data_IF_346165332289
#
_entry.id   IF_346165332289
#
_cell.length_a   1.000
_cell.length_b   1.000
_cell.length_c   1.000
_cell.angle_alpha   90.00
_cell.angle_beta   90.00
_cell.angle_gamma   90.00
#
_symmetry.space_group_name_H-M   'P 1'
#
loop_
_entity.id
_entity.type
_entity.pdbx_description
1 polymer ?
#
# COMPACT_ATOMS: atom_id res chain seq x y z
N UNK A 1 49.15 -8.83 5.07
CA UNK A 1 48.16 -8.61 3.87
C UNK A 1 48.64 -7.80 3.00
N UNK A 2 48.89 -7.95 1.58
CA UNK A 2 49.09 -6.81 0.62
C UNK A 2 48.60 -5.79 0.26
N UNK A 3 49.13 -4.22 0.01
CA UNK A 3 48.58 -3.27 -0.35
C UNK A 3 47.34 -3.56 -1.42
N UNK A 4 47.86 -4.22 -2.38
CA UNK A 4 46.57 -4.82 -3.18
C UNK A 4 45.35 -5.40 -2.70
N UNK A 5 45.65 -6.27 -2.00
CA UNK A 5 44.49 -7.16 -1.44
C UNK A 5 43.85 -6.02 -0.34
N UNK A 6 44.64 -4.86 0.39
CA UNK A 6 43.51 -3.89 0.98
C UNK A 6 43.15 -3.10 0.19
N UNK A 7 43.45 -2.53 -1.20
CA UNK A 7 43.01 -1.93 -2.31
C UNK A 7 42.02 -2.84 -2.57
N UNK A 8 41.53 -3.97 -2.93
CA UNK A 8 40.90 -4.36 -3.48
C UNK A 8 39.37 -4.60 -2.25
N UNK A 9 39.61 -4.95 -1.16
CA UNK A 9 38.78 -5.31 -0.05
C UNK A 9 38.32 -3.79 0.20
N UNK A 10 38.52 -2.75 0.25
CA UNK A 10 37.99 -1.12 0.46
C UNK A 10 37.72 -0.86 -0.91
N UNK A 11 37.79 -1.68 -2.24
CA UNK A 11 37.17 -1.21 -3.20
C UNK A 11 35.53 -1.53 -3.46
N UNK A 12 35.68 -3.40 -2.81
CA UNK A 12 34.55 -3.72 -2.75
C UNK A 12 33.60 -3.43 -1.57
N UNK A 13 33.86 -2.77 -0.77
CA UNK A 13 32.93 -2.51 0.55
C UNK A 13 32.48 -0.83 0.27
N UNK A 14 33.36 -0.39 -0.81
CA UNK A 14 32.75 0.76 -1.31
C UNK A 14 31.27 0.13 -2.15
N UNK A 15 31.60 -0.56 -3.02
CA UNK A 15 30.71 -0.38 -4.10
C UNK A 15 29.63 -1.57 -2.92
N UNK A 16 29.52 -2.35 -2.33
CA UNK A 16 28.15 -2.38 -1.61
C UNK A 16 27.47 -1.88 -0.97
N UNK A 17 28.73 -0.55 -0.20
CA UNK A 17 27.95 0.38 0.29
C UNK A 17 26.66 1.35 -0.76
N UNK A 18 27.81 1.47 -2.07
CA UNK A 18 26.95 2.21 -3.06
C UNK A 18 25.53 1.59 -3.35
N UNK A 19 25.25 -0.11 -3.49
CA UNK A 19 24.62 -1.12 -3.89
C UNK A 19 23.68 -0.53 -2.88
N UNK A 20 24.21 -0.62 -1.61
CA UNK A 20 23.18 -0.84 -0.29
C UNK A 20 21.65 0.73 0.02
N UNK A 21 22.69 1.56 -0.51
CA UNK A 21 22.28 2.97 -0.43
C UNK A 21 21.44 2.92 -1.54
N UNK A 22 21.68 2.76 -2.95
CA UNK A 22 20.89 2.91 -3.85
C UNK A 22 19.52 2.29 -4.00
N UNK A 23 19.75 0.88 -3.44
CA UNK A 23 18.52 0.30 -3.01
C UNK A 23 17.92 0.35 -2.17
N UNK A 24 18.24 1.25 -0.72
CA UNK A 24 17.95 1.65 0.20
C UNK A 24 17.22 3.13 -0.03
N UNK A 25 17.71 4.13 -1.03
CA UNK A 25 17.16 5.24 -1.80
C UNK A 25 15.61 5.26 -2.63
N UNK A 26 15.90 3.87 -3.38
CA UNK A 26 14.76 3.34 -4.38
C UNK A 26 13.41 2.66 -3.64
N UNK A 27 14.50 2.27 -1.85
CA UNK A 27 12.82 1.71 -1.08
C UNK A 27 12.48 2.44 -0.62
N UNK A 28 12.92 3.21 -0.18
CA UNK A 28 12.10 4.66 0.92
C UNK A 28 11.89 5.20 -0.34
N UNK A 29 12.04 5.84 -1.22
CA UNK A 29 11.62 6.46 -2.55
C UNK A 29 9.97 5.69 -2.92
N UNK A 30 9.89 4.31 -3.08
CA UNK A 30 9.18 3.84 -3.26
C UNK A 30 7.64 3.67 -2.30
N UNK A 31 8.45 3.80 -0.97
CA UNK A 31 7.69 3.66 0.20
C UNK A 31 6.94 5.21 0.19
N UNK A 32 7.55 6.27 0.38
CA UNK A 32 7.08 7.16 1.08
C UNK A 32 5.91 7.68 -1.00
N UNK A 33 6.22 7.34 -1.95
CA UNK A 33 5.32 7.29 -2.66
C UNK A 33 3.77 7.34 -2.56
N UNK A 34 3.66 5.91 -1.60
CA UNK A 34 2.33 5.44 -1.26
C UNK A 34 1.34 6.81 -0.59
N UNK A 35 2.29 7.65 -0.38
CA UNK A 35 1.56 8.59 0.97
C UNK A 35 1.43 10.27 0.19
N UNK A 36 1.69 9.99 -1.35
CA UNK A 36 1.09 11.06 -2.42
C UNK A 36 0.06 11.20 -3.04
N UNK A 37 -0.28 12.09 -3.73
CA UNK A 37 -1.78 11.91 -4.48
C UNK A 37 -1.58 11.28 -5.52
N UNK A 38 -2.05 10.01 -5.71
CA UNK A 38 -2.18 9.18 -6.80
C UNK A 38 -2.66 9.54 -8.19
N UNK A 39 -2.22 9.01 -9.59
CA UNK A 39 -2.97 9.36 -10.49
C UNK A 39 -4.49 9.22 -10.81
N UNK A 40 -4.85 8.93 -11.77
CA UNK A 40 -6.30 8.74 -12.43
C UNK A 40 -7.32 9.53 -12.33
N UNK A 41 -8.18 9.63 -12.54
CA UNK A 41 -9.57 10.50 -13.16
C UNK A 41 -10.23 10.54 -11.59
N UNK A 42 -9.69 11.95 -10.95
CA UNK A 42 -10.63 12.20 -9.54
C UNK A 42 -11.98 12.35 -10.07
N UNK A 43 -13.21 11.30 -9.55
CA UNK A 43 -14.40 11.41 -9.41
C UNK A 43 -15.03 11.81 -8.04
N UNK A 44 -15.70 12.73 -7.82
CA UNK A 44 -16.94 12.88 -6.72
C UNK A 44 -17.86 12.08 -7.11
N UNK A 45 -18.66 11.79 -5.81
CA UNK A 45 -19.60 10.76 -6.08
C UNK A 45 -20.93 11.29 -6.13
N UNK A 46 -21.21 12.61 -5.80
CA UNK A 46 -22.37 13.99 -6.65
C UNK A 46 -22.31 13.82 -7.85
N UNK A 47 -20.79 14.17 -8.57
CA UNK A 47 -20.43 14.21 -9.57
C UNK A 47 -20.56 12.84 -10.69
N UNK A 48 -21.01 11.94 -9.81
CA UNK A 48 -21.24 10.43 -10.95
C UNK A 48 -22.59 10.58 -10.82
N UNK A 49 -23.50 10.93 -9.72
CA UNK A 49 -24.66 10.71 -9.41
C UNK A 49 -25.07 11.93 -10.75
N UNK A 50 -24.61 13.25 -10.85
CA UNK A 50 -25.26 14.16 -11.41
C UNK A 50 -24.83 13.34 -13.44
N UNK A 51 -23.94 12.95 -13.51
CA UNK A 51 -23.69 12.56 -14.85
C UNK A 51 -24.48 11.56 -14.82
N UNK A 52 -24.91 10.35 -14.39
CA UNK A 52 -25.55 9.25 -14.60
C UNK A 52 -27.38 9.86 -14.95
N UNK A 53 -27.69 11.18 -14.14
CA UNK A 53 -29.00 11.63 -14.65
C UNK A 53 -29.07 12.57 -15.89
N UNK A 54 -28.05 12.81 -16.54
CA UNK A 54 -27.77 13.50 -17.42
C UNK A 54 -28.10 12.79 -18.69
N UNK A 55 -26.95 11.72 -18.11
CA UNK A 55 -26.27 10.69 -19.65
C UNK A 55 -26.55 9.42 -19.46
N UNK A 56 -28.54 8.94 -19.85
CA UNK A 56 -28.88 7.72 -19.52
C UNK A 56 -28.10 6.75 -19.95
N UNK A 57 -27.67 6.91 -21.55
CA UNK A 57 -26.83 6.55 -22.57
C UNK A 57 -25.46 5.90 -22.22
N UNK A 58 -24.77 6.13 -21.23
CA UNK A 58 -23.73 5.76 -21.34
C UNK A 58 -23.84 4.04 -21.20
N UNK A 59 -22.19 3.69 -21.77
CA UNK A 59 -22.18 2.27 -21.77
C UNK A 59 -21.50 2.13 -20.40
N UNK A 60 -22.50 0.17 -20.18
CA UNK A 60 -22.50 -0.10 -18.37
C UNK A 60 -21.86 -1.36 -18.14
N UNK A 61 -20.37 -0.75 -18.27
CA UNK A 61 -19.21 -1.48 -18.11
C UNK A 61 -19.36 -2.08 -16.91
N UNK A 62 -19.35 -1.72 -15.92
CA UNK A 62 -19.32 -2.90 -14.48
C UNK A 62 -20.82 -3.51 -14.25
N UNK A 63 -20.49 -4.84 -14.21
CA UNK A 63 -21.73 -5.66 -13.72
C UNK A 63 -22.67 -5.72 -12.29
N UNK A 64 -23.33 -5.36 -12.73
CA UNK A 64 -24.58 -5.53 -10.87
C UNK A 64 -24.07 -7.21 -10.11
N UNK A 65 -23.08 -7.13 -10.03
CA UNK A 65 -22.63 -7.90 -8.77
C UNK A 65 -21.90 -7.11 -7.66
N UNK A 66 -22.21 -7.17 -6.42
CA UNK A 66 -21.19 -7.12 -5.40
C UNK A 66 -20.67 -7.75 -4.42
N UNK A 67 -19.65 -7.99 -3.82
CA UNK A 67 -19.18 -8.83 -3.13
C UNK A 67 -18.64 -8.17 -1.76
N UNK A 68 -19.52 -8.53 -0.91
CA UNK A 68 -19.05 -7.56 0.70
C UNK A 68 -18.49 -9.10 1.51
N UNK A 69 -17.00 -8.73 2.27
CA UNK A 69 -17.02 -9.36 2.86
C UNK A 69 -16.45 -8.80 4.34
N UNK A 70 -17.41 -9.55 5.55
CA UNK A 70 -17.38 -8.77 6.62
C UNK A 70 -16.59 -9.33 7.14
N UNK A 71 -15.05 -9.10 7.28
CA UNK A 71 -13.75 -9.55 8.21
C UNK A 71 -14.22 -9.28 10.22
N UNK A 72 -15.03 -10.02 10.77
CA UNK A 72 -15.02 -10.23 11.72
C UNK A 72 -13.71 -10.55 12.64
N UNK A 73 -13.18 -9.73 13.51
CA UNK A 73 -11.96 -10.12 14.38
C UNK A 73 -12.34 -10.47 15.79
N UNK A 74 -13.93 -11.56 15.80
CA UNK A 74 -14.48 -11.69 17.08
C UNK A 74 -14.08 -13.32 17.76
N UNK A 75 -13.54 -13.64 18.51
CA UNK A 75 -13.14 -14.98 18.68
C UNK A 75 -14.21 -16.33 18.14
N UNK A 76 -13.66 -17.38 17.83
CA UNK A 76 -14.26 -18.57 17.02
C UNK A 76 -15.07 -18.67 17.92
N UNK A 77 -16.82 -18.71 17.69
CA UNK A 77 -18.20 -19.05 18.28
C UNK A 77 -18.90 -18.46 18.18
N UNK A 78 -18.87 -16.98 18.13
CA UNK A 78 -19.56 -15.86 18.14
C UNK A 78 -19.79 -14.95 16.99
N UNK A 79 -19.45 -15.91 15.58
CA UNK A 79 -19.14 -15.33 14.08
C UNK A 79 -20.22 -14.79 13.56
N UNK A 80 -21.39 -15.87 13.85
CA UNK A 80 -23.04 -15.59 13.40
C UNK A 80 -23.51 -14.46 13.28
N UNK A 81 -23.35 -13.35 14.33
CA UNK A 81 -23.80 -12.21 14.21
C UNK A 81 -22.92 -11.13 13.66
N UNK A 82 -23.98 -10.75 12.92
CA UNK A 82 -23.89 -9.34 11.79
C UNK A 82 -24.54 -8.48 13.05
N UNK A 83 -23.07 -7.24 12.68
CA UNK A 83 -23.36 -6.40 13.39
C UNK A 83 -24.66 -5.59 13.05
N UNK A 84 -25.28 -4.77 14.51
CA UNK A 84 -26.81 -4.63 13.82
C UNK A 84 -26.38 -3.17 12.63
N UNK A 85 -24.95 -2.05 12.97
CA UNK A 85 -25.21 -1.59 11.93
C UNK A 85 -24.62 -2.03 10.52
N UNK A 86 -23.87 -3.26 10.29
CA UNK A 86 -23.87 -3.69 9.17
C UNK A 86 -25.25 -3.95 8.69
N UNK A 87 -25.95 -5.03 9.26
CA UNK A 87 -27.31 -5.32 8.93
C UNK A 87 -27.92 -4.27 8.57
N UNK A 88 -28.41 -2.91 9.18
CA UNK A 88 -29.09 -1.80 8.65
C UNK A 88 -28.29 -1.69 7.20
N UNK A 89 -27.20 -1.14 7.07
CA UNK A 89 -26.63 -0.92 5.60
C UNK A 89 -26.65 -1.66 4.70
N UNK A 90 -26.59 -3.46 5.32
CA UNK A 90 -26.98 -4.08 3.98
C UNK A 90 -28.11 -4.21 3.55
N UNK A 91 -29.13 -3.81 4.61
CA UNK A 91 -30.58 -3.97 4.04
C UNK A 91 -30.86 -2.79 3.18
N UNK A 92 -30.59 -1.77 3.65
CA UNK A 92 -30.89 -0.48 3.17
C UNK A 92 -30.54 -0.49 1.55
N UNK A 93 -29.39 -1.34 0.94
CA UNK A 93 -29.11 -1.28 -0.12
C UNK A 93 -29.68 -2.47 -0.72
N UNK A 94 -30.24 -3.40 -0.03
CA UNK A 94 -30.92 -4.70 -0.30
C UNK A 94 -32.13 -4.15 -1.61
N UNK A 95 -32.70 -3.50 -0.16
CA UNK A 95 -34.19 -2.51 -0.84
C UNK A 95 -34.00 -1.69 -1.74
N UNK A 96 -32.72 -0.75 -2.26
CA UNK A 96 -32.91 -0.17 -3.35
C UNK A 96 -32.47 -0.30 -4.30
N UNK A 97 -31.59 -1.58 -4.27
CA UNK A 97 -31.09 -2.21 -5.58
C UNK A 97 -31.59 -3.62 -6.10
N UNK A 98 -33.01 -3.85 -6.19
CA UNK A 98 -33.58 -4.83 -6.09
C UNK A 98 -33.21 -6.11 -6.93
N UNK A 99 -32.55 -5.53 -8.00
CA UNK A 99 -32.17 -5.76 -9.58
C UNK A 99 -30.48 -6.49 -9.65
N UNK A 100 -29.86 -6.46 -8.33
CA UNK A 100 -28.25 -6.72 -8.12
C UNK A 100 -28.39 -8.05 -7.49
N UNK A 101 -27.40 -8.86 -7.75
CA UNK A 101 -27.02 -10.31 -6.81
C UNK A 101 -26.78 -10.11 -5.63
N UNK A 102 -25.81 -8.92 -4.78
CA UNK A 102 -25.67 -9.02 -3.67
C UNK A 102 -25.79 -7.38 -3.17
N UNK A 103 -26.12 -6.82 -1.90
CA UNK A 103 -26.37 -5.46 -1.74
C UNK A 103 -25.56 -4.82 -0.63
N UNK A 104 -25.21 -3.60 -0.38
CA UNK A 104 -24.68 -2.76 0.46
C UNK A 104 -24.27 -1.34 -0.01
N UNK A 105 -24.94 -0.26 0.21
CA UNK A 105 -24.77 1.17 -0.15
C UNK A 105 -26.06 1.75 0.68
N UNK A 106 -26.28 2.99 0.07
CA UNK A 106 -26.70 3.84 0.49
C UNK A 106 -27.36 4.51 -0.93
N UNK A 107 -27.17 4.36 -1.79
CA UNK A 107 -28.27 4.69 -3.38
C UNK A 107 -27.26 3.71 -4.33
N UNK A 108 -28.65 3.81 -5.38
CA UNK A 108 -28.30 3.21 -6.49
C UNK A 108 -26.76 3.06 -7.52
N UNK A 109 -25.85 1.69 -7.69
CA UNK A 109 -24.54 1.95 -8.15
C UNK A 109 -24.76 2.01 -9.53
N UNK A 110 -25.93 2.46 -10.43
CA UNK A 110 -26.21 2.66 -11.52
C UNK A 110 -24.94 3.83 -12.05
N UNK A 111 -25.07 5.03 -11.04
CA UNK A 111 -24.42 5.87 -11.36
C UNK A 111 -22.82 5.38 -11.60
N UNK A 112 -22.43 4.36 -11.21
CA UNK A 112 -20.52 3.88 -11.16
C UNK A 112 -20.69 2.88 -12.21
N UNK A 113 -21.50 2.29 -13.06
CA UNK A 113 -21.47 1.17 -13.96
C UNK A 113 -20.62 1.44 -15.39
N UNK A 114 -20.67 3.18 -15.82
CA UNK A 114 -20.51 3.46 -17.01
C UNK A 114 -18.34 3.55 -16.47
N UNK A 115 -17.86 3.67 -14.55
CA UNK A 115 -16.43 3.58 -14.79
C UNK A 115 -15.96 2.15 -15.16
N UNK A 116 -15.17 2.04 -15.70
CA UNK A 116 -14.25 0.43 -16.02
C UNK A 116 -13.64 -0.29 -14.81
N UNK A 117 -13.36 1.39 -14.58
CA UNK A 117 -12.65 0.17 -13.13
C UNK A 117 -12.66 1.55 -12.01
N UNK A 118 -12.52 1.46 -11.03
CA UNK A 118 -12.38 1.99 -9.88
C UNK A 118 -12.39 1.86 -8.62
N UNK A 119 -11.36 2.84 -7.64
CA UNK A 119 -11.04 2.32 -6.33
C UNK A 119 -11.34 3.61 -5.47
N UNK A 120 -11.64 3.06 -4.39
CA UNK A 120 -11.92 4.78 -3.32
C UNK A 120 -10.67 5.02 -2.88
N UNK A 121 -10.67 6.68 -2.83
CA UNK A 121 -9.92 7.26 -1.74
C UNK A 121 -10.55 8.13 -1.40
N UNK A 122 -9.41 8.27 -0.10
CA UNK A 122 -9.88 8.88 0.98
C UNK A 122 -9.28 10.31 1.16
N UNK A 123 -8.31 10.43 0.29
CA UNK A 123 -7.58 11.72 0.01
C UNK A 123 -6.58 11.82 1.15
N UNK A 124 -6.05 10.44 2.04
CA UNK A 124 -5.32 10.50 3.08
C UNK A 124 -3.69 10.16 2.60
N UNK A 125 -3.05 10.35 1.60
CA UNK A 125 -2.39 8.88 1.11
C UNK A 125 -2.43 7.82 -0.20
N UNK A 126 -2.90 6.87 0.74
CA UNK A 126 -2.82 5.70 0.24
C UNK A 126 -4.23 5.51 0.34
N UNK A 127 -4.63 5.04 -1.12
CA UNK A 127 -5.55 4.79 -1.76
C UNK A 127 -6.53 3.12 -1.01
N UNK A 128 -8.07 3.04 -0.76
CA UNK A 128 -8.05 1.77 -0.52
C UNK A 128 -8.40 1.26 -0.77
N UNK A 129 -8.59 -0.09 -0.33
CA UNK A 129 -9.03 -1.58 0.06
C UNK A 129 -10.11 -2.03 0.01
N UNK A 130 -10.99 -1.02 0.27
CA UNK A 130 -12.55 -1.33 0.94
C UNK A 130 -13.57 -1.41 -0.42
N UNK A 131 -13.56 -0.02 -1.22
CA UNK A 131 -14.32 -0.35 -2.21
C UNK A 131 -13.66 -0.11 -3.74
N UNK A 132 -14.01 -0.83 -4.10
CA UNK A 132 -13.10 -1.59 -5.45
C UNK A 132 -14.41 -2.11 -6.50
N UNK A 133 -14.13 -1.86 -7.96
CA UNK A 133 -15.28 -1.97 -8.65
C UNK A 133 -14.45 -1.69 -9.84
N UNK A 134 -14.78 -2.68 -11.11
CA UNK A 134 -14.44 -2.97 -11.95
C UNK A 134 -15.43 -3.31 -13.17
N UNK A 135 -14.90 -3.75 -14.22
CA UNK A 135 -15.84 -4.62 -15.51
C UNK A 135 -14.76 -5.95 -15.47
N UNK A 136 -15.69 -7.14 -15.88
CA UNK A 136 -14.83 -7.76 -15.80
C UNK A 136 -13.72 -7.98 -16.98
N UNK A 137 -12.71 -8.90 -16.34
CA UNK A 137 -11.47 -9.09 -17.06
C UNK A 137 -10.69 -7.76 -16.99
N UNK A 138 -11.05 -6.52 -16.39
CA UNK A 138 -10.04 -5.15 -16.96
C UNK A 138 -8.67 -5.82 -16.77
N UNK A 139 -7.88 -5.46 -17.59
CA UNK A 139 -6.42 -5.18 -17.45
C UNK A 139 -5.68 -5.42 -16.28
N UNK A 140 -6.14 -3.48 -15.77
CA UNK A 140 -5.94 -3.61 -14.39
C UNK A 140 -6.06 -4.65 -13.44
N UNK A 141 -7.12 -5.19 -12.90
CA UNK A 141 -7.17 -6.21 -12.01
C UNK A 141 -6.77 -7.21 -12.56
N UNK A 142 -6.78 -7.44 -13.74
CA UNK A 142 -5.51 -9.55 -14.06
C UNK A 142 -3.93 -8.79 -13.22
N UNK A 143 -3.87 -7.93 -13.69
CA UNK A 143 -2.19 -7.30 -13.26
C UNK A 143 -2.13 -7.54 -11.60
N UNK A 144 -3.16 -7.01 -11.24
CA UNK A 144 -2.94 -7.02 -9.64
C UNK A 144 -2.96 -8.00 -8.97
N UNK A 145 -3.90 -9.31 -9.87
CA UNK A 145 -4.35 -10.49 -9.01
C UNK A 145 -2.45 -11.47 -9.41
N UNK A 146 -2.13 -11.12 -10.86
CA UNK A 146 -0.85 -11.79 -10.81
C UNK A 146 0.42 -11.12 -10.39
N UNK A 147 -0.12 -10.06 -9.71
CA UNK A 147 0.95 -9.16 -8.73
C UNK A 147 1.12 -10.34 -7.09
N UNK A 148 -0.09 -10.18 -6.98
CA UNK A 148 -0.28 -10.92 -5.56
C UNK A 148 0.56 -11.94 -5.01
N UNK A 149 0.67 -13.01 -5.99
CA UNK A 149 2.44 -13.78 -5.25
C UNK A 149 3.47 -13.51 -4.90
N UNK A 150 4.16 -12.24 -5.87
CA UNK A 150 4.74 -11.81 -5.86
C UNK A 150 5.29 -10.49 -4.45
N UNK A 151 3.68 -10.71 -3.74
CA UNK A 151 3.83 -9.60 -2.67
C UNK A 151 3.46 -10.47 -1.30
N UNK A 152 3.40 -11.74 -1.15
CA UNK A 152 3.47 -12.88 -0.46
C UNK A 152 4.75 -13.20 -0.03
N UNK A 153 5.47 -12.50 1.20
CA UNK A 153 6.36 -12.16 2.25
C UNK A 153 6.50 -12.97 2.76
N UNK A 154 7.37 -13.14 3.73
CA UNK A 154 7.62 -13.19 5.16
C UNK A 154 7.78 -11.92 5.58
N UNK A 155 6.51 -11.52 6.07
CA UNK A 155 6.36 -10.31 7.35
C UNK A 155 7.08 -10.53 8.48
N UNK A 156 7.90 -9.91 8.57
CA UNK A 156 8.57 -9.68 10.61
C UNK A 156 7.23 -9.36 11.45
N UNK A 157 6.25 -7.87 11.07
CA UNK A 157 5.14 -7.71 11.49
C UNK A 157 3.83 -8.07 10.97
N UNK A 158 3.23 -8.49 11.57
CA UNK A 158 1.35 -8.62 10.91
C UNK A 158 0.99 -7.51 10.30
N UNK A 159 1.22 -6.37 11.07
CA UNK A 159 0.45 -5.45 10.30
C UNK A 159 0.95 -4.57 8.97
N UNK A 160 2.63 -5.14 8.68
CA UNK A 160 2.86 -5.29 7.30
C UNK A 160 2.41 -6.28 6.70
N UNK A 161 2.34 -7.34 6.70
CA UNK A 161 1.46 -8.64 6.08
C UNK A 161 -0.09 -8.16 5.40
N UNK A 162 -0.65 -6.98 6.58
CA UNK A 162 -2.10 -6.96 6.60
C UNK A 162 -2.10 -5.88 5.29
N UNK A 163 -1.01 -5.09 5.26
CA UNK A 163 -1.03 -3.36 4.68
C UNK A 163 -0.39 -3.24 3.29
N UNK A 164 1.00 -4.84 3.38
CA UNK A 164 1.88 -4.55 2.04
C UNK A 164 1.44 -5.81 1.10
N UNK A 165 0.97 -7.35 1.75
CA UNK A 165 0.31 -8.64 1.36
C UNK A 165 -0.43 -7.94 0.30
N UNK A 166 -1.54 -8.26 0.32
CA UNK A 166 -2.96 -7.72 -0.65
C UNK A 166 -3.34 -6.48 0.28
N UNK A 167 -3.35 -5.73 0.97
CA UNK A 167 -3.86 -4.80 1.40
C UNK A 167 -3.67 -3.44 0.83
N UNK A 168 -3.99 -2.60 1.46
CA UNK A 168 -4.06 -0.74 1.23
C UNK A 168 -2.94 -0.56 0.48
N UNK A 169 -1.62 -0.66 1.17
CA UNK A 169 -0.15 -0.36 0.78
C UNK A 169 0.23 -1.49 -0.67
N UNK A 170 -0.19 -2.66 -0.82
CA UNK A 170 -0.30 -3.25 -2.00
C UNK A 170 -0.83 -2.38 -3.51
N UNK A 171 -2.08 -2.41 -3.12
CA UNK A 171 -3.08 -1.85 -4.17
C UNK A 171 -3.05 -0.37 -4.66
N UNK A 172 -2.66 0.31 -3.42
CA UNK A 172 -1.83 1.60 -4.02
C UNK A 172 -0.50 1.36 -4.64
N UNK A 173 0.40 0.32 -4.18
CA UNK A 173 1.46 0.31 -5.24
C UNK A 173 1.02 -0.12 -6.49
N UNK A 174 -0.03 -1.10 -6.72
CA UNK A 174 -0.18 -1.84 -7.89
C UNK A 174 -1.02 -0.27 -9.03
N UNK A 175 -1.57 0.32 -8.19
CA UNK A 175 -2.37 1.65 -9.24
C UNK A 175 -1.10 2.43 -9.61
N UNK A 176 -0.56 3.04 -8.85
CA UNK A 176 0.65 3.81 -9.46
C UNK A 176 1.72 2.54 -10.07
N UNK A 177 2.37 2.06 -9.97
CA UNK A 177 2.65 1.17 -11.19
C UNK A 177 2.09 1.39 -12.40
N UNK A 178 0.97 0.26 -12.81
CA UNK A 178 0.20 0.57 -13.83
C UNK A 178 0.05 1.60 -14.28
N UNK A 179 -0.04 3.06 -13.63
CA UNK A 179 0.17 4.32 -14.44
C UNK A 179 1.19 4.67 -14.78
N UNK A 180 2.36 3.95 -14.45
CA UNK A 180 3.85 4.46 -15.01
C UNK A 180 3.74 3.23 -16.03
N UNK A 181 3.44 1.91 -16.16
CA UNK A 181 3.68 1.29 -17.03
C UNK A 181 3.08 1.91 -18.22
N UNK A 182 1.46 2.38 -18.03
CA UNK A 182 0.45 2.93 -18.95
C UNK A 182 0.21 4.53 -18.80
N UNK A 183 1.32 4.83 -19.21
CA UNK A 183 1.83 6.62 -18.50
C UNK A 183 1.35 7.34 -19.89
N UNK A 184 1.51 6.78 -21.35
CA UNK A 184 0.83 7.17 -22.36
C UNK A 184 -1.20 7.49 -22.53
N UNK A 185 -1.45 6.41 -22.04
CA UNK A 185 -2.91 6.49 -22.29
C UNK A 185 -3.23 6.86 -20.78
N UNK A 186 -2.28 7.11 -19.56
CA UNK A 186 -2.78 8.30 -18.77
C UNK A 186 -2.91 9.44 -19.07
N UNK A 187 -1.89 10.14 -19.59
CA UNK A 187 -1.38 11.68 -19.78
C UNK A 187 -2.50 12.02 -20.85
N UNK A 188 -2.35 11.50 -21.90
CA UNK A 188 -2.93 11.81 -22.85
C UNK A 188 -4.21 11.05 -23.89
N UNK A 189 -4.64 10.41 -23.06
CA UNK A 189 -6.48 9.87 -23.11
C UNK A 189 -6.58 9.43 -24.61
N UNK A 190 -5.43 8.93 -25.45
CA UNK A 190 -4.99 7.94 -26.44
C UNK A 190 -4.84 6.62 -25.93
N UNK A 191 -5.50 5.98 -27.36
CA UNK A 191 -5.24 4.42 -27.61
C UNK A 191 -6.96 3.71 -27.59
N UNK A 192 -6.55 2.95 -28.66
CA UNK A 192 -7.62 1.59 -28.79
C UNK A 192 -8.32 1.31 -27.47
N UNK A 193 -8.04 1.31 -26.59
CA UNK A 193 -8.48 1.23 -24.51
C UNK A 193 -9.13 2.45 -24.08
N UNK A 194 -9.58 3.59 -24.26
CA UNK A 194 -9.89 4.78 -24.14
C UNK A 194 -11.69 4.32 -22.76
N UNK A 195 -12.31 3.18 -22.80
CA UNK A 195 -13.07 2.85 -22.26
C UNK A 195 -12.17 1.80 -21.04
N UNK A 196 -11.19 1.69 -20.46
CA UNK A 196 -10.45 1.01 -20.04
C UNK A 196 -9.98 1.85 -18.62
N UNK A 197 -10.30 3.06 -18.22
CA UNK A 197 -9.59 3.95 -17.75
C UNK A 197 -9.83 3.87 -16.39
N UNK A 198 -8.79 4.51 -15.35
CA UNK A 198 -8.65 4.24 -13.78
C UNK A 198 -9.21 5.12 -13.26
N UNK A 199 -10.57 5.51 -12.32
CA UNK A 199 -11.33 6.35 -11.72
C UNK A 199 -10.85 6.15 -10.05
N UNK A 200 -10.14 7.09 -9.49
CA UNK A 200 -10.10 7.49 -8.08
C UNK A 200 -11.57 7.63 -7.68
N UNK A 201 -12.69 7.17 -7.01
CA UNK A 201 -13.67 7.80 -6.04
C UNK A 201 -13.83 8.55 -4.79
N UNK A 202 -13.59 9.18 -4.72
CA UNK A 202 -13.65 10.22 -3.21
C UNK A 202 -14.64 9.85 -2.38
N UNK A 203 -13.81 9.09 -1.47
CA UNK A 203 -14.40 8.86 -0.18
C UNK A 203 -14.01 9.77 1.09
N UNK A 204 -14.65 10.76 1.42
CA UNK A 204 -14.69 11.58 2.39
C UNK A 204 -15.08 11.17 3.50
N UNK A 205 -14.56 11.55 4.73
CA UNK A 205 -15.09 10.91 5.97
C UNK A 205 -16.45 11.71 6.60
N UNK A 206 -17.48 10.94 6.05
CA UNK A 206 -18.74 12.10 6.67
C UNK A 206 -19.31 11.43 7.90
N UNK A 207 -19.73 12.38 9.13
CA UNK A 207 -20.61 11.95 10.13
C UNK A 207 -21.58 11.77 9.55
N UNK A 208 -22.36 10.67 9.36
CA UNK A 208 -23.45 9.99 9.38
C UNK A 208 -23.46 10.70 7.24
N UNK A 209 -23.37 9.39 6.38
CA UNK A 209 -23.89 9.67 5.25
C UNK A 209 -24.65 10.70 4.92
N UNK A 210 -24.31 12.05 3.28
CA UNK A 210 -25.57 12.40 3.38
C UNK A 210 -26.55 11.71 2.31
N UNK A 211 -28.21 12.33 2.38
CA UNK A 211 -28.89 11.74 1.56
C UNK A 211 -28.60 11.26 -0.06
N UNK A 212 -27.25 11.80 -0.66
CA UNK A 212 -27.09 12.48 -2.03
C UNK A 212 -25.61 10.97 -2.37
N UNK A 213 -25.20 10.39 -1.15
CA UNK A 213 -24.06 9.71 -1.12
C UNK A 213 -24.38 8.90 -1.73
N UNK A 214 -23.51 7.81 -2.22
CA UNK A 214 -23.39 6.38 -2.79
C UNK A 214 -23.18 5.51 -1.63
N UNK A 215 -22.06 5.92 -0.90
CA UNK A 215 -20.96 5.24 -0.10
C UNK A 215 -21.41 5.89 1.60
N UNK A 216 -21.77 4.99 2.51
CA UNK A 216 -21.53 5.50 4.13
C UNK A 216 -20.64 4.88 4.71
N UNK A 217 -20.40 5.50 5.53
CA UNK A 217 -18.71 5.03 5.99
C UNK A 217 -18.93 5.14 7.98
N UNK A 218 -19.55 3.80 8.78
CA UNK A 218 -19.69 4.12 9.87
C UNK A 218 -18.45 3.20 10.65
N UNK A 219 -17.92 3.36 11.73
CA UNK A 219 -17.18 3.00 12.65
C UNK A 219 -16.82 1.76 13.01
N UNK A 220 -16.21 0.55 12.47
CA UNK A 220 -16.36 -0.58 12.16
C UNK A 220 -15.58 -1.23 13.30
N UNK A 221 -15.18 -0.31 13.90
CA UNK A 221 -14.04 -1.19 15.49
C UNK A 221 -12.92 -0.38 15.73
N UNK A 222 -12.00 -0.55 16.96
CA UNK A 222 -11.14 0.38 17.28
C UNK A 222 -9.34 -0.06 16.72
N UNK A 223 -9.93 -0.50 15.52
CA UNK A 223 -8.47 -0.47 14.58
C UNK A 223 -8.23 0.97 13.71
N UNK A 224 -7.22 1.37 14.51
CA UNK A 224 -6.59 2.69 14.80
C UNK A 224 -6.10 3.00 13.15
N UNK A 225 -6.64 4.21 12.04
CA UNK A 225 -5.94 5.00 11.31
C UNK A 225 -4.47 5.12 11.41
N UNK A 226 -3.83 4.99 13.09
CA UNK A 226 -2.70 5.24 13.41
C UNK A 226 -1.60 4.96 12.51
N UNK A 227 -1.95 3.88 11.34
CA UNK A 227 -0.44 3.68 10.86
C UNK A 227 -0.32 4.76 9.48
N UNK A 228 -1.47 5.12 9.19
CA UNK A 228 -1.75 5.77 7.90
C UNK A 228 -1.20 7.02 8.47
N UNK A 229 -1.94 7.61 9.43
CA UNK A 229 -1.02 8.79 10.04
C UNK A 229 0.05 9.00 10.77
N UNK A 230 0.58 8.00 11.21
CA UNK A 230 2.10 8.20 11.44
C UNK A 230 2.61 8.20 10.36
N UNK A 231 2.40 7.58 8.79
CA UNK A 231 3.00 7.65 8.04
C UNK A 231 3.25 9.14 6.94
N UNK A 232 1.74 10.20 7.38
CA UNK A 232 1.44 10.66 7.04
C UNK A 232 2.11 11.92 7.42
N UNK A 233 2.60 12.08 8.89
CA UNK A 233 3.09 12.50 9.65
C UNK A 233 4.31 12.44 9.31
N UNK A 234 5.30 11.50 9.18
CA UNK A 234 6.51 11.21 8.62
C UNK A 234 7.05 11.64 7.07
N UNK A 235 5.62 12.07 6.53
CA UNK A 235 5.90 12.87 5.09
C UNK A 235 6.08 13.83 5.56
N UNK A 236 5.41 14.34 6.61
CA UNK A 236 5.59 15.66 6.58
C UNK A 236 7.02 16.68 7.37
N UNK A 237 7.40 15.44 7.72
CA UNK A 237 9.08 15.48 8.26
C UNK A 237 9.75 14.12 7.47
N UNK A 238 9.70 14.59 6.08
CA UNK A 238 10.19 13.30 5.36
C UNK A 238 11.93 13.59 5.53
N UNK A 239 12.34 14.90 5.89
CA UNK A 239 13.81 15.76 5.39
C UNK A 239 14.27 14.93 7.36
N UNK A 240 13.77 14.99 8.27
CA UNK A 240 13.82 14.55 9.58
C UNK A 240 14.45 13.46 9.62
N UNK A 241 13.34 12.21 9.00
CA UNK A 241 13.50 10.88 9.04
C UNK A 241 15.00 10.31 8.08
N UNK A 242 15.11 11.60 6.77
CA UNK A 242 16.01 10.55 6.17
C UNK A 242 17.38 11.06 6.92
N UNK A 243 17.18 12.17 7.75
CA UNK A 243 18.65 12.94 8.20
C UNK A 243 18.72 11.97 9.48
N UNK A 244 17.59 11.34 10.49
CA UNK A 244 17.89 10.70 11.47
C UNK A 244 18.38 9.24 11.07
N UNK A 245 18.15 9.12 10.24
CA UNK A 245 18.00 7.75 9.41
C UNK A 245 19.75 7.61 8.81
N UNK A 246 20.09 8.10 8.47
CA UNK A 246 22.05 8.76 7.89
C UNK A 246 22.51 8.96 9.23
N UNK A 247 22.51 10.18 10.11
CA UNK A 247 23.05 10.09 11.21
C UNK A 247 22.90 8.36 12.14
N UNK A 248 21.89 8.04 12.50
CA UNK A 248 22.24 6.62 13.11
C UNK A 248 22.91 5.63 12.11
N UNK A 249 22.95 5.38 10.63
CA UNK A 249 23.90 4.19 10.30
C UNK A 249 24.89 5.03 10.43
N UNK A 250 25.31 6.81 10.46
CA UNK A 250 26.70 7.07 10.42
C UNK A 250 27.28 6.77 12.18
N UNK A 251 27.01 7.09 12.79
CA UNK A 251 26.79 6.46 14.52
C UNK A 251 26.99 5.13 14.73
N UNK A 252 26.03 4.15 13.88
CA UNK A 252 26.23 3.01 13.93
C UNK A 252 27.73 2.43 13.54
N UNK A 253 28.10 2.91 12.33
CA UNK A 253 29.57 2.45 11.91
C UNK A 253 30.39 3.42 12.73
N UNK A 254 29.97 4.11 13.25
CA UNK A 254 31.40 4.80 13.96
C UNK A 254 31.43 3.84 15.54
N UNK A 255 29.91 3.25 15.77
CA UNK A 255 30.55 2.31 17.06
C UNK A 255 30.87 0.96 16.43
N UNK A 256 30.94 0.85 15.75
CA UNK A 256 31.01 -0.65 15.01
C UNK A 256 32.79 -0.36 14.74
N UNK A 257 32.93 0.78 14.58
CA UNK A 257 34.54 0.36 14.11
C UNK A 257 35.15 0.53 15.48
N UNK A 258 34.96 1.69 16.54
CA UNK A 258 35.17 1.63 17.86
C UNK A 258 35.24 0.82 18.84
N UNK A 259 34.10 -0.53 19.11
CA UNK A 259 34.30 -1.53 19.38
C UNK A 259 35.00 -2.56 18.82
N UNK A 260 35.11 -2.66 17.35
CA UNK A 260 36.41 -3.48 16.89
C UNK A 260 37.62 -3.06 17.25
N UNK A 261 37.68 -1.71 17.29
CA UNK A 261 39.67 -1.18 17.66
C UNK A 261 39.18 -1.95 19.21
N UNK A 262 38.60 -1.84 20.19
CA UNK A 262 38.63 -1.74 21.32
C UNK A 262 38.66 -3.86 21.45
N UNK A 263 38.28 -4.19 20.42
CA UNK A 263 38.43 -5.76 20.78
C UNK A 263 39.92 -5.91 20.24
N UNK A 264 40.17 -5.27 19.29
CA UNK A 264 41.50 -5.68 18.29
C UNK A 264 42.52 -5.23 19.71
N UNK A 265 42.52 -4.30 20.10
CA UNK A 265 43.94 -3.98 20.95
C UNK A 265 43.39 -4.68 22.66
N UNK A 266 42.07 -5.54 22.92
CA UNK A 266 42.05 -6.13 24.00
C UNK A 266 43.26 -7.53 23.72
N UNK A 267 42.64 -7.96 22.38
CA UNK A 267 43.37 -9.10 21.79
C UNK A 267 45.09 -8.76 21.56
N UNK A 268 45.54 -7.62 21.24
CA UNK A 268 46.85 -7.52 21.54
C UNK A 268 47.24 -7.62 22.98
N UNK A 269 46.71 -6.87 24.06
CA UNK A 269 47.35 -7.07 25.24
C UNK A 269 46.92 -8.04 25.97
N UNK A 270 46.23 -9.31 25.81
CA UNK A 270 46.78 -10.87 25.92
C UNK A 270 47.64 -11.27 25.26
N UNK A 271 48.50 -11.14 24.48
CA UNK A 271 49.64 -11.61 24.31
C UNK A 271 49.33 -13.24 23.26
N UNK A 272 50.42 -13.61 22.02
CA UNK A 272 50.53 -14.56 22.22
C UNK A 272 50.82 -15.47 22.90
N UNK A 273 49.66 -16.82 23.03
CA UNK A 273 50.50 -18.01 24.09
C UNK A 273 52.14 -18.26 22.98
N UNK A 274 52.84 -18.55 23.86
CA UNK A 274 54.18 -19.53 23.07
C UNK A 274 53.53 -20.90 22.79
N UNK A 275 54.08 -20.98 21.48
CA UNK A 275 53.85 -22.37 21.20
C UNK A 275 54.85 -23.16 22.03
N UNK A 276 54.14 -24.15 23.33
CA UNK A 276 55.31 -24.67 23.72
C UNK A 276 55.94 -25.78 22.46
N UNK A 277 57.27 -25.74 23.12
CA UNK A 277 58.35 -26.73 21.60
C UNK A 277 58.52 -27.96 22.39
N UNK A 278 57.41 -28.54 21.97
CA UNK A 278 57.30 -30.40 22.49
C UNK A 278 58.93 -30.74 22.48
N UNK A 279 59.73 -30.80 23.22
CA UNK A 279 61.46 -31.57 22.90
C UNK A 279 60.63 -33.22 22.69
N UNK A 280 61.06 -33.33 21.72
CA UNK A 280 61.71 -35.16 21.02
C UNK A 280 62.33 -35.34 21.90
N UNK A 281 62.23 -36.58 22.87
CA UNK A 281 63.16 -37.69 23.47
C UNK A 281 62.59 -38.63 22.70
#
# INVERSE_FOLDING_TARGET
>A
MSRRRRFLSVLFLVTIAIVVLYNSYQAVGSFLRLFVPHAGYPLNQDQALARFRVQKNQPKNVPRLIHQVLHNWRPVGNDSALLPEWETQRQSCRDQNPDWEYKGCVNSFESLRPYSAFIADHRRGTLSDKVLGGAPQHPFWVSVTETIPRHSHWYVFPSLAVLYGTGRWFLTAAWDRWHWDNCQQSLFRTGPRAADWLTRLSMPRWRGAPEWSIFSSHRGGRAADWPVDIFVLGRKHWVVSIVSGVVGVVVGVYLGVKLFRRRCAARRRRGYRPVVAESRV
#
